data_IF_117315078962
#
_entry.id   IF_117315078962
#
_cell.length_a   1.000
_cell.length_b   1.000
_cell.length_c   1.000
_cell.angle_alpha   90.00
_cell.angle_beta   90.00
_cell.angle_gamma   90.00
#
_symmetry.space_group_name_H-M   'P 1'
#
loop_
_entity.id
_entity.type
_entity.pdbx_description
1 polymer ?
#
# COMPACT_ATOMS: atom_id res chain seq x y z
N UNK A 1 -20.42 12.02 9.31
CA UNK A 1 -19.98 10.31 9.21
C UNK A 1 -18.79 10.20 8.10
N UNK A 2 -17.98 9.54 9.17
CA UNK A 2 -16.55 9.79 8.31
C UNK A 2 -16.62 8.47 7.29
N UNK A 3 -16.07 8.92 6.10
CA UNK A 3 -16.61 8.25 5.28
C UNK A 3 -15.73 7.22 4.58
N UNK A 4 -15.04 6.85 5.96
CA UNK A 4 -13.25 6.63 5.73
C UNK A 4 -13.62 4.95 6.64
N UNK A 5 -14.82 4.32 6.77
CA UNK A 5 -15.14 3.16 7.84
C UNK A 5 -14.69 2.00 7.40
N UNK A 6 -14.22 1.64 6.61
CA UNK A 6 -14.27 -0.04 5.69
C UNK A 6 -12.82 0.20 5.16
N UNK A 7 -11.94 -1.06 5.22
CA UNK A 7 -10.84 -1.20 4.57
C UNK A 7 -11.07 -1.66 2.67
N UNK A 8 -12.63 -1.83 2.35
CA UNK A 8 -12.96 -1.68 1.05
C UNK A 8 -13.18 -0.54 0.93
N UNK A 9 -13.02 0.62 1.35
CA UNK A 9 -13.55 2.01 0.83
C UNK A 9 -12.14 2.88 1.02
N UNK A 10 -11.04 2.26 2.00
CA UNK A 10 -10.22 3.02 1.11
C UNK A 10 -8.90 2.04 0.74
N UNK A 11 -9.70 0.42 0.05
CA UNK A 11 -8.57 0.21 -1.41
C UNK A 11 -9.71 0.83 -2.29
N UNK A 12 -10.85 1.53 -2.41
CA UNK A 12 -10.94 2.00 -3.36
C UNK A 12 -10.67 3.59 -3.45
N UNK A 13 -10.45 4.39 -2.38
CA UNK A 13 -9.95 5.68 -2.42
C UNK A 13 -8.11 5.36 -3.10
N UNK A 14 -7.24 4.44 -2.66
CA UNK A 14 -6.16 3.47 -3.26
C UNK A 14 -6.60 3.95 -5.04
N UNK A 15 -7.52 2.82 -5.44
CA UNK A 15 -7.45 2.88 -6.88
C UNK A 15 -7.82 4.26 -7.72
N UNK A 16 -8.95 5.21 -7.10
CA UNK A 16 -9.15 6.30 -7.54
C UNK A 16 -7.92 7.70 -7.28
N UNK A 17 -7.57 7.13 -6.47
CA UNK A 17 -6.46 8.98 -6.11
C UNK A 17 -5.00 8.02 -6.55
N UNK A 18 -4.34 7.10 -6.71
CA UNK A 18 -3.08 6.86 -7.09
C UNK A 18 -3.53 6.00 -8.31
N UNK A 19 -4.84 5.67 -9.38
CA UNK A 19 -4.81 5.10 -10.34
C UNK A 19 -5.50 5.72 -11.23
N UNK A 20 -6.15 6.41 -10.84
CA UNK A 20 -7.43 7.24 -11.87
C UNK A 20 -8.48 6.54 -12.23
N UNK A 21 -8.77 5.55 -11.33
CA UNK A 21 -9.67 4.52 -11.46
C UNK A 21 -9.41 3.47 -11.86
N UNK A 22 -8.23 3.43 -12.60
CA UNK A 22 -7.71 1.96 -13.16
C UNK A 22 -7.99 0.69 -12.39
N UNK A 23 -8.94 0.06 -12.50
CA UNK A 23 -8.65 -1.57 -11.86
C UNK A 23 -8.02 -2.34 -12.15
N UNK A 24 -7.20 -2.14 -13.42
CA UNK A 24 -6.40 -3.50 -14.08
C UNK A 24 -4.96 -3.51 -13.98
N UNK A 25 -4.67 -1.58 -13.72
CA UNK A 25 -3.46 -1.77 -13.30
C UNK A 25 -2.86 -1.44 -12.06
N UNK A 26 -4.16 -1.44 -10.92
CA UNK A 26 -4.29 -1.22 -9.39
C UNK A 26 -3.74 -3.16 -9.41
N UNK A 27 -4.95 -4.06 -9.98
CA UNK A 27 -5.01 -5.28 -10.12
C UNK A 27 -3.35 -5.92 -10.58
N UNK A 28 -2.69 -5.59 -11.54
CA UNK A 28 -1.23 -5.85 -12.01
C UNK A 28 -0.39 -5.09 -10.96
N UNK A 29 -0.65 -4.27 -10.55
CA UNK A 29 0.65 -3.53 -9.51
C UNK A 29 0.55 -4.30 -8.64
N UNK A 30 0.03 -4.58 -7.52
CA UNK A 30 -0.10 -5.94 -6.37
C UNK A 30 -0.33 -7.37 -6.84
N UNK A 31 -0.45 -7.74 -7.88
CA UNK A 31 -0.96 -9.44 -8.14
C UNK A 31 -1.76 -9.57 -7.83
N UNK A 32 -3.13 -9.36 -8.24
CA UNK A 32 -4.15 -9.91 -7.67
C UNK A 32 -5.32 -10.26 -9.51
N UNK A 33 -6.23 -10.81 -8.75
CA UNK A 33 -7.29 -10.46 -10.45
C UNK A 33 -8.24 -9.00 -10.37
N UNK A 34 -8.48 -8.40 -11.26
CA UNK A 34 -9.46 -7.44 -11.79
C UNK A 34 -10.89 -8.01 -10.42
N UNK A 35 -11.36 -9.13 -10.79
CA UNK A 35 -12.54 -9.69 -10.26
C UNK A 35 -12.31 -9.20 -8.98
N UNK A 36 -10.94 -9.62 -8.32
CA UNK A 36 -11.33 -9.11 -6.46
C UNK A 36 -10.99 -7.75 -6.73
N UNK A 37 -10.73 -6.96 -7.32
CA UNK A 37 -10.29 -5.62 -7.37
C UNK A 37 -11.95 -5.13 -7.14
N UNK A 38 -12.63 -5.34 -8.22
CA UNK A 38 -13.95 -5.29 -8.51
C UNK A 38 -14.87 -5.26 -7.55
N UNK A 39 -14.84 -6.33 -6.68
CA UNK A 39 -15.06 -7.06 -5.41
C UNK A 39 -15.35 -6.18 -4.25
N UNK A 40 -14.09 -5.42 -4.00
CA UNK A 40 -13.97 -4.48 -2.80
C UNK A 40 -14.43 -2.90 -3.40
N UNK A 41 -14.56 -2.77 -4.27
CA UNK A 41 -15.17 -1.41 -4.98
C UNK A 41 -16.42 -1.46 -4.53
N UNK A 42 -17.17 -2.64 -4.40
CA UNK A 42 -18.72 -2.84 -4.04
C UNK A 42 -18.85 -3.23 -2.47
N UNK A 43 -18.11 -3.19 -1.82
CA UNK A 43 -17.86 -3.61 -0.43
C UNK A 43 -17.57 -4.40 0.31
N UNK A 44 -16.91 -5.60 -0.24
CA UNK A 44 -16.23 -7.19 0.01
C UNK A 44 -15.13 -6.50 0.59
N UNK A 45 -15.22 -7.53 2.06
CA UNK A 45 -14.20 -7.41 2.75
C UNK A 45 -12.84 -8.38 1.98
N UNK A 46 -11.50 -7.76 1.95
CA UNK A 46 -10.47 -8.26 1.08
C UNK A 46 -10.14 -9.06 2.56
N UNK A 47 -9.20 -10.41 1.85
CA UNK A 47 -7.92 -11.43 2.84
C UNK A 47 -6.93 -10.38 3.35
N UNK A 48 -6.76 -10.81 4.30
CA UNK A 48 -5.47 -11.04 4.91
C UNK A 48 -4.07 -10.74 3.74
N UNK A 49 -3.87 -12.13 2.79
CA UNK A 49 -3.00 -11.98 1.75
C UNK A 49 -3.23 -10.79 1.20
N UNK A 50 -4.43 -10.08 0.96
CA UNK A 50 -4.54 -9.16 -0.13
C UNK A 50 -4.18 -7.82 0.69
N UNK A 51 -4.39 -7.45 1.60
CA UNK A 51 -3.45 -6.22 2.59
C UNK A 51 -2.26 -6.35 2.66
N UNK A 52 -1.41 -7.79 2.74
CA UNK A 52 -0.23 -7.68 2.91
C UNK A 52 0.48 -7.67 1.30
N UNK A 53 -0.53 -7.88 0.18
CA UNK A 53 -0.06 -7.73 -1.38
C UNK A 53 0.05 -6.01 -1.27
N UNK A 54 -0.95 -5.49 -0.95
CA UNK A 54 -0.87 -4.19 -1.23
C UNK A 54 -0.07 -3.54 -0.42
N UNK A 55 0.33 -3.66 0.64
CA UNK A 55 1.48 -2.93 1.80
C UNK A 55 2.79 -3.19 0.86
N UNK A 56 2.73 -4.61 0.76
CA UNK A 56 4.37 -5.00 -0.02
C UNK A 56 4.31 -4.25 -1.61
N UNK A 57 3.77 -4.01 -2.14
CA UNK A 57 4.20 -3.48 -3.70
C UNK A 57 3.75 -2.45 -4.27
N UNK A 58 3.02 -1.26 -3.44
CA UNK A 58 3.48 0.15 -3.04
C UNK A 58 3.20 0.44 -1.76
N UNK A 59 3.35 2.29 -1.57
CA UNK A 59 3.91 2.77 -0.74
C UNK A 59 2.41 3.23 0.02
N UNK A 60 2.08 2.31 0.64
CA UNK A 60 0.84 2.98 1.37
C UNK A 60 1.33 2.01 3.30
N UNK A 61 0.27 3.37 3.89
CA UNK A 61 0.49 2.88 5.51
C UNK A 61 -0.20 2.35 5.70
N UNK A 62 0.20 1.10 6.22
CA UNK A 62 -0.07 -0.18 6.85
C UNK A 62 -1.29 0.28 8.03
N UNK A 63 -1.05 1.45 9.01
CA UNK A 63 -1.91 1.94 10.08
C UNK A 63 -2.71 2.32 8.94
N UNK A 64 -2.88 3.07 8.16
CA UNK A 64 -4.11 3.67 7.52
C UNK A 64 -4.99 3.04 7.22
N UNK A 65 -4.02 1.81 6.03
CA UNK A 65 -4.92 0.89 5.71
C UNK A 65 -5.73 0.24 6.88
N UNK A 66 -5.57 -0.13 7.97
CA UNK A 66 -6.19 -1.32 9.22
C UNK A 66 -7.07 0.02 10.05
N UNK A 67 -6.80 1.43 10.28
CA UNK A 67 -7.23 1.66 10.64
C UNK A 67 -8.24 2.91 10.84
N UNK A 68 -7.44 3.53 9.41
CA UNK A 68 -8.07 4.98 9.33
C UNK A 68 -7.59 6.03 9.25
N UNK A 69 -6.40 5.96 10.14
CA UNK A 69 -5.86 7.15 10.72
C UNK A 69 -4.64 7.28 10.01
N UNK A 70 -4.02 8.64 10.25
CA UNK A 70 -2.64 9.45 10.06
C UNK A 70 -2.83 9.00 8.23
N UNK A 71 -1.55 9.20 7.62
CA UNK A 71 -1.63 9.88 6.40
C UNK A 71 -1.57 8.18 5.49
N UNK A 72 -2.81 8.21 4.08
CA UNK A 72 -2.23 7.56 3.10
C UNK A 72 -1.16 6.87 2.38
N UNK A 73 -0.43 7.10 2.60
CA UNK A 73 1.28 7.22 1.71
C UNK A 73 2.29 6.58 3.24
N UNK A 74 2.75 5.39 2.72
CA UNK A 74 3.87 5.73 3.82
C UNK A 74 5.23 6.51 2.99
N UNK A 75 5.18 7.21 4.12
CA UNK A 75 6.80 8.37 4.18
C UNK A 75 7.83 7.44 3.90
N UNK A 76 8.16 7.24 3.04
CA UNK A 76 9.95 6.54 2.96
C UNK A 76 10.64 7.43 3.74
N UNK A 77 10.86 7.29 5.15
CA UNK A 77 11.29 7.31 6.01
C UNK A 77 12.90 6.75 5.69
N UNK A 78 13.22 7.46 5.54
CA UNK A 78 14.88 6.71 4.93
C UNK A 78 15.55 5.94 5.98
N UNK A 79 15.55 5.14 5.96
CA UNK A 79 15.68 3.98 7.32
C UNK A 79 17.49 3.83 7.74
N UNK A 80 18.07 4.63 8.83
CA UNK A 80 19.49 4.37 9.27
C UNK A 80 19.98 3.86 8.79
N UNK A 81 19.07 2.33 8.52
CA UNK A 81 20.26 1.12 8.46
C UNK A 81 20.47 0.92 7.18
N UNK A 82 20.29 1.45 6.24
CA UNK A 82 21.26 1.79 4.95
C UNK A 82 22.88 2.62 4.85
N UNK A 83 22.86 3.36 6.07
CA UNK A 83 23.82 4.09 6.04
C UNK A 83 25.25 3.58 6.30
N UNK A 84 24.94 2.28 6.83
CA UNK A 84 26.27 1.55 7.65
C UNK A 84 27.03 0.52 5.89
N UNK A 85 26.62 0.49 4.62
CA UNK A 85 27.28 -0.03 4.08
C UNK A 85 28.57 0.89 3.44
N UNK A 86 29.06 1.82 3.68
CA UNK A 86 29.92 2.87 3.22
C UNK A 86 31.12 3.24 3.81
N UNK A 87 30.59 2.54 5.17
CA UNK A 87 32.18 3.06 5.76
C UNK A 87 33.27 1.79 6.07
N UNK A 88 33.33 1.23 4.96
CA UNK A 88 34.75 0.16 5.21
C UNK A 88 35.37 -0.66 3.49
N UNK A 89 35.69 0.71 3.05
CA UNK A 89 36.81 0.35 2.17
C UNK A 89 37.90 1.46 1.79
N UNK A 90 38.29 2.22 2.92
CA UNK A 90 39.74 3.09 2.93
C UNK A 90 40.96 2.54 4.15
N UNK A 91 40.74 1.59 5.42
CA UNK A 91 41.70 1.06 5.89
C UNK A 91 42.35 0.01 5.75
N UNK A 92 43.10 -0.42 4.60
CA UNK A 92 44.57 -1.20 4.67
C UNK A 92 45.15 -0.62 3.79
N UNK A 93 46.42 -0.05 4.71
CA UNK A 93 47.61 0.36 3.73
C UNK A 93 48.59 -1.18 3.70
#
# INVERSE_FOLDING_TARGET
MNEDISISLRIKRIVTELYDGNQSEFARKIGISESSVRSYLVGTTPKADVLEKIVNNIAISYEWLLTGEGSMLRNKQISPQSTYQIMDTEQHT
#
